data_IF_034353566728
#
_entry.id   IF_034353566728
#
_cell.length_a   1.000
_cell.length_b   1.000
_cell.length_c   1.000
_cell.angle_alpha   90.00
_cell.angle_beta   90.00
_cell.angle_gamma   90.00
#
_symmetry.space_group_name_H-M   'P 1'
#
loop_
_entity.id
_entity.type
_entity.pdbx_description
1 polymer ?
#
# COMPACT_ATOMS: atom_id res chain seq x y z
N UNK A 1 -31.62 42.85 -16.36
CA UNK A 1 -32.17 41.81 -15.66
C UNK A 1 -32.18 40.64 -16.04
N UNK A 2 -31.68 40.37 -16.88
CA UNK A 2 -31.20 38.56 -17.78
C UNK A 2 -30.17 37.98 -17.34
N UNK A 3 -28.88 38.63 -16.97
CA UNK A 3 -27.74 38.35 -16.63
C UNK A 3 -27.28 37.23 -14.95
N UNK A 4 -28.19 37.03 -14.55
CA UNK A 4 -28.32 36.31 -13.22
C UNK A 4 -28.33 35.37 -12.72
N UNK A 5 -29.16 34.10 -14.27
CA UNK A 5 -29.50 32.98 -13.98
C UNK A 5 -27.85 31.93 -14.87
N UNK A 6 -27.46 32.08 -15.61
CA UNK A 6 -26.25 31.17 -16.55
C UNK A 6 -25.25 31.01 -15.75
N UNK A 7 -25.00 32.11 -14.31
CA UNK A 7 -24.01 31.40 -13.76
C UNK A 7 -23.83 30.82 -12.31
N UNK A 8 -25.42 29.94 -12.14
CA UNK A 8 -25.84 28.79 -11.49
C UNK A 8 -25.45 27.46 -12.20
N UNK A 9 -25.24 27.33 -13.67
CA UNK A 9 -25.58 26.25 -14.41
C UNK A 9 -24.48 25.49 -14.43
N UNK A 10 -23.17 26.26 -14.30
CA UNK A 10 -21.56 26.25 -14.31
C UNK A 10 -21.25 25.28 -13.25
N UNK A 11 -21.43 25.32 -12.02
CA UNK A 11 -21.34 24.88 -10.97
C UNK A 11 -21.32 23.50 -10.46
N UNK A 12 -22.00 22.86 -11.46
CA UNK A 12 -23.07 21.46 -11.12
C UNK A 12 -21.83 20.58 -12.60
N UNK A 13 -21.01 21.12 -13.15
CA UNK A 13 -20.28 19.45 -13.86
C UNK A 13 -18.63 19.47 -13.25
N UNK A 14 -18.51 20.24 -11.85
CA UNK A 14 -17.16 19.73 -11.85
C UNK A 14 -16.95 18.95 -10.48
N UNK A 15 -18.21 17.45 -10.22
CA UNK A 15 -18.14 17.48 -9.18
C UNK A 15 -18.07 15.63 -9.89
N UNK A 16 -17.72 15.23 -10.78
CA UNK A 16 -17.70 13.62 -10.99
C UNK A 16 -16.65 13.24 -11.32
N UNK A 17 -15.19 13.97 -11.03
CA UNK A 17 -13.75 13.26 -10.87
C UNK A 17 -13.23 12.66 -9.73
N UNK A 18 -13.93 12.90 -8.73
CA UNK A 18 -13.68 12.35 -7.27
C UNK A 18 -13.73 10.75 -6.81
N UNK A 19 -15.06 10.05 -7.45
CA UNK A 19 -15.43 8.91 -7.15
C UNK A 19 -14.67 7.53 -7.58
N UNK A 20 -13.55 7.43 -8.26
CA UNK A 20 -12.98 6.50 -9.08
C UNK A 20 -12.02 6.23 -7.74
N UNK A 21 -11.16 6.75 -6.72
CA UNK A 21 -10.45 6.17 -6.20
C UNK A 21 -10.69 6.64 -5.17
N UNK A 22 -10.06 4.69 -3.96
CA UNK A 22 -9.94 4.79 -2.63
C UNK A 22 -8.98 5.38 -1.86
N UNK A 23 -8.70 6.01 -1.05
CA UNK A 23 -7.50 6.18 -0.14
C UNK A 23 -8.14 5.63 1.55
N UNK A 24 -7.15 5.06 1.63
CA UNK A 24 -6.51 4.80 3.24
C UNK A 24 -5.27 5.54 4.01
N UNK A 25 -5.08 5.77 4.70
CA UNK A 25 -4.03 6.29 5.40
C UNK A 25 -3.77 5.30 6.54
N UNK A 26 -4.69 4.38 7.06
CA UNK A 26 -4.48 3.82 8.26
C UNK A 26 -4.46 1.65 7.62
N UNK A 27 -3.52 1.78 6.80
CA UNK A 27 -3.16 0.67 6.32
C UNK A 27 -2.09 -0.14 6.98
N UNK A 28 -1.90 -1.35 7.22
CA UNK A 28 -1.43 -2.68 8.03
C UNK A 28 -0.34 -3.11 7.47
N UNK A 29 0.94 -2.93 7.65
CA UNK A 29 1.97 -3.86 7.08
C UNK A 29 2.34 -4.54 8.90
N UNK A 30 2.56 -5.73 8.20
CA UNK A 30 3.17 -6.58 9.79
C UNK A 30 4.49 -7.24 8.77
N UNK A 31 5.99 -7.62 9.45
CA UNK A 31 6.66 -8.63 8.56
C UNK A 31 7.44 -9.25 9.92
N UNK A 32 7.71 -10.63 9.63
CA UNK A 32 9.04 -11.12 10.23
C UNK A 32 9.88 -11.26 9.58
N UNK A 33 11.27 -11.42 10.35
CA UNK A 33 12.41 -11.99 9.47
C UNK A 33 12.96 -13.11 10.09
N UNK A 34 12.67 -13.82 9.17
CA UNK A 34 13.66 -14.94 9.48
C UNK A 34 15.62 -15.29 9.69
N UNK A 35 15.76 -15.19 11.12
CA UNK A 35 16.86 -14.77 11.38
C UNK A 35 17.52 -16.31 12.01
N UNK A 36 18.48 -17.42 11.45
CA UNK A 36 18.62 -18.37 12.02
C UNK A 36 18.74 -18.36 13.69
N UNK A 37 19.45 -17.30 14.35
CA UNK A 37 19.96 -18.09 15.68
C UNK A 37 19.33 -17.13 16.54
N UNK A 38 18.10 -16.18 16.88
CA UNK A 38 17.92 -15.46 18.08
C UNK A 38 17.04 -14.72 18.51
N UNK A 39 16.66 -13.76 17.71
CA UNK A 39 15.28 -13.35 18.04
C UNK A 39 14.34 -13.12 17.25
N UNK A 40 13.30 -13.33 17.16
CA UNK A 40 11.77 -12.86 16.46
C UNK A 40 11.83 -11.69 15.92
N UNK A 41 12.50 -11.24 14.24
CA UNK A 41 12.44 -9.90 14.11
C UNK A 41 10.98 -9.67 13.45
N UNK A 42 10.64 -8.88 14.31
CA UNK A 42 8.70 -8.66 14.04
C UNK A 42 8.62 -6.91 14.39
N UNK A 43 7.93 -6.59 12.96
CA UNK A 43 7.32 -5.49 13.31
C UNK A 43 6.00 -5.45 12.35
N UNK A 44 5.47 -3.66 13.06
CA UNK A 44 4.36 -3.47 12.22
C UNK A 44 4.00 -2.18 12.29
N UNK A 45 3.68 -1.75 10.86
CA UNK A 45 3.46 -0.50 10.50
C UNK A 45 1.96 -0.10 10.05
N UNK A 46 1.45 0.75 11.39
CA UNK A 46 -0.25 0.78 11.05
C UNK A 46 -0.81 2.27 10.26
N UNK A 47 0.39 2.69 9.76
CA UNK A 47 -0.23 4.10 9.26
C UNK A 47 0.84 4.04 7.72
N UNK A 48 0.07 3.04 7.04
CA UNK A 48 0.33 2.73 5.56
C UNK A 48 -0.79 2.82 4.84
N UNK A 49 -0.55 4.54 3.70
CA UNK A 49 -1.32 4.62 2.98
C UNK A 49 -1.83 3.73 1.57
N UNK A 50 -3.00 4.07 1.19
CA UNK A 50 -3.09 3.35 -0.27
C UNK A 50 -4.28 3.64 -1.09
N UNK A 51 -3.82 3.62 -2.03
CA UNK A 51 -4.83 4.40 -3.35
C UNK A 51 -5.21 3.05 -3.83
N UNK A 52 -6.53 3.08 -3.92
CA UNK A 52 -6.94 2.32 -5.12
C UNK A 52 -8.13 3.27 -6.66
N UNK A 53 -7.59 2.64 -7.73
CA UNK A 53 -8.28 3.34 -8.54
C UNK A 53 -9.32 2.16 -9.19
N UNK A 54 -10.42 2.59 -8.60
CA UNK A 54 -11.69 1.48 -8.99
C UNK A 54 -11.87 1.17 -10.39
N UNK A 55 -11.83 1.89 -11.25
CA UNK A 55 -11.79 1.63 -12.63
C UNK A 55 -10.50 0.95 -13.41
N UNK A 56 -9.53 1.15 -13.20
CA UNK A 56 -8.15 0.84 -13.77
C UNK A 56 -7.62 -0.52 -12.96
N UNK A 57 -8.16 -0.59 -11.85
CA UNK A 57 -7.39 -1.56 -10.66
C UNK A 57 -5.98 -0.92 -10.36
N UNK A 58 -5.49 0.13 -10.81
CA UNK A 58 -4.13 0.38 -10.64
C UNK A 58 -4.05 1.01 -8.34
N UNK A 59 -2.93 0.21 -8.24
CA UNK A 59 -2.81 0.38 -6.67
C UNK A 59 -1.36 0.79 -6.36
N UNK A 60 -1.22 1.81 -5.08
CA UNK A 60 -0.45 2.50 -5.02
C UNK A 60 -0.27 2.11 -3.75
N UNK A 61 0.55 2.21 -2.66
CA UNK A 61 1.29 2.02 -1.37
C UNK A 61 2.26 2.43 -1.10
N UNK A 62 2.42 3.53 0.10
CA UNK A 62 3.29 4.06 0.96
C UNK A 62 3.34 3.57 2.15
N UNK A 63 4.36 3.07 2.50
CA UNK A 63 4.95 2.88 4.39
C UNK A 63 5.97 3.86 4.22
N UNK A 64 5.87 4.89 5.47
CA UNK A 64 6.95 5.13 5.92
C UNK A 64 8.24 4.40 6.94
N UNK A 65 9.31 4.24 6.38
CA UNK A 65 10.36 2.96 7.28
C UNK A 65 10.80 2.95 8.95
N UNK A 66 10.61 4.83 9.11
CA UNK A 66 10.28 5.02 10.64
C UNK A 66 8.97 4.43 11.55
N UNK A 67 7.90 4.27 10.81
CA UNK A 67 6.37 3.73 11.29
C UNK A 67 6.94 2.52 11.68
N UNK A 68 7.47 2.10 11.34
CA UNK A 68 7.75 0.04 12.00
C UNK A 68 8.12 0.62 13.08
N UNK A 69 7.04 -0.10 14.03
CA UNK A 69 7.55 -0.41 15.70
C UNK A 69 7.82 -1.83 15.53
N UNK A 70 8.78 -1.93 16.89
CA UNK A 70 9.60 -3.45 17.04
C UNK A 70 9.04 -3.55 18.78
N UNK A 71 9.07 -4.85 19.11
CA UNK A 71 8.75 -5.11 20.27
C UNK A 71 9.90 -4.91 21.33
N UNK A 72 11.31 -4.86 21.15
CA UNK A 72 12.73 -4.71 21.70
C UNK A 72 13.13 -3.25 20.44
N UNK A 73 13.49 -2.05 21.65
CA UNK A 73 13.41 -0.69 21.13
C UNK A 73 14.95 -0.66 20.26
N UNK A 74 16.59 -1.78 20.58
CA UNK A 74 17.07 -1.88 19.76
C UNK A 74 17.15 -2.48 18.49
N UNK A 75 16.42 -3.46 18.30
CA UNK A 75 15.94 -3.78 17.11
C UNK A 75 15.12 -2.63 15.72
N UNK A 76 14.57 -2.13 16.90
CA UNK A 76 13.96 -0.65 15.62
C UNK A 76 14.48 0.36 15.64
N UNK A 77 16.20 0.58 16.27
CA UNK A 77 17.62 1.20 16.43
C UNK A 77 17.91 0.54 15.17
N UNK A 78 18.27 -0.66 15.25
CA UNK A 78 19.25 -1.18 14.08
C UNK A 78 18.51 -1.13 12.77
N UNK A 79 17.35 -1.80 12.89
CA UNK A 79 16.70 -1.82 11.70
C UNK A 79 16.63 -0.46 10.87
N UNK A 80 16.82 0.94 11.70
CA UNK A 80 16.11 1.86 10.91
C UNK A 80 17.85 2.71 10.41
N UNK A 81 18.64 2.32 11.31
CA UNK A 81 20.43 2.81 10.89
C UNK A 81 21.19 2.13 10.08
N UNK A 82 20.52 0.66 10.05
CA UNK A 82 21.93 -0.45 9.64
C UNK A 82 21.22 -0.95 8.33
N UNK A 83 19.79 -1.49 8.55
CA UNK A 83 19.24 -2.27 7.61
C UNK A 83 18.92 -2.12 6.47
N UNK A 84 17.60 -0.65 6.95
CA UNK A 84 16.82 0.40 5.68
C UNK A 84 17.50 1.36 5.70
N UNK A 85 18.31 2.08 6.48
CA UNK A 85 19.04 3.18 6.44
C UNK A 85 17.75 4.02 6.43
N UNK A 86 16.92 4.40 7.02
CA UNK A 86 15.56 5.38 7.05
C UNK A 86 15.76 6.91 6.65
N UNK A 87 17.02 7.23 7.17
CA UNK A 87 17.25 8.42 7.20
C UNK A 87 17.64 8.80 5.69
N UNK A 88 18.32 7.84 4.98
CA UNK A 88 18.64 8.27 3.42
C UNK A 88 17.63 7.42 2.58
N UNK A 89 16.45 6.81 3.07
CA UNK A 89 15.63 5.93 2.07
C UNK A 89 14.77 5.74 3.36
N UNK A 90 13.77 7.12 3.33
CA UNK A 90 12.55 7.51 4.37
C UNK A 90 10.97 6.45 4.22
N UNK A 91 11.45 6.10 2.88
CA UNK A 91 10.05 5.02 2.05
C UNK A 91 9.99 4.16 1.86
N UNK A 92 9.26 3.41 2.01
CA UNK A 92 9.14 1.97 1.13
C UNK A 92 7.38 2.24 0.10
N UNK A 93 7.92 1.64 -1.20
CA UNK A 93 6.39 2.22 -2.03
C UNK A 93 6.27 0.89 -3.12
N UNK A 94 5.10 0.69 -3.24
CA UNK A 94 4.53 -0.03 -4.25
C UNK A 94 3.18 0.54 -4.98
N UNK A 95 3.95 0.19 -6.39
CA UNK A 95 3.08 0.67 -7.49
C UNK A 95 2.33 -0.64 -8.45
N UNK A 96 1.23 -0.76 -8.30
CA UNK A 96 1.15 -1.64 -9.29
C UNK A 96 -0.46 -1.84 -9.64
N UNK A 97 -0.73 -2.77 -10.42
CA UNK A 97 -2.35 -3.01 -11.00
C UNK A 97 -2.81 -4.42 -10.57
N UNK A 98 -3.97 -4.47 -10.25
CA UNK A 98 -4.95 -5.32 -9.90
C UNK A 98 -5.34 -6.42 -11.51
N UNK A 99 -5.00 -7.27 -11.70
CA UNK A 99 -5.19 -8.12 -12.78
C UNK A 99 -6.75 -8.23 -12.83
N UNK A 100 -7.13 -8.24 -14.24
CA UNK A 100 -8.98 -8.59 -14.10
C UNK A 100 -9.96 -7.79 -13.30
N UNK A 101 -9.20 -6.99 -12.51
CA UNK A 101 -10.13 -5.89 -11.69
C UNK A 101 -11.37 -5.54 -12.22
N UNK A 102 -12.28 -5.69 -11.84
CA UNK A 102 -13.96 -5.31 -12.23
C UNK A 102 -14.63 -4.86 -10.63
N UNK A 103 -14.75 -3.82 -10.31
CA UNK A 103 -15.67 -3.23 -9.23
C UNK A 103 -16.83 -4.20 -9.03
N UNK A 104 -17.40 -4.19 -10.22
CA UNK A 104 -18.94 -4.39 -9.72
C UNK A 104 -19.08 -6.70 -9.66
N UNK A 105 -17.78 -7.01 -9.73
CA UNK A 105 -17.84 -8.27 -9.65
C UNK A 105 -17.30 -8.73 -7.95
N UNK A 106 -16.79 -7.46 -7.30
CA UNK A 106 -16.51 -7.77 -5.63
C UNK A 106 -17.86 -7.90 -5.20
N UNK A 107 -17.89 -8.87 -4.08
CA UNK A 107 -18.67 -9.72 -3.00
C UNK A 107 -17.90 -9.69 -1.55
N UNK A 108 -18.88 -9.56 -0.99
CA UNK A 108 -18.44 -9.89 0.28
C UNK A 108 -18.00 -11.07 0.85
N UNK A 109 -17.43 -12.37 -0.17
CA UNK A 109 -16.63 -13.58 -0.10
C UNK A 109 -15.34 -12.91 -0.41
N UNK A 110 -13.77 -13.35 -0.40
CA UNK A 110 -13.24 -12.60 -0.76
C UNK A 110 -12.61 -14.02 -1.43
N UNK A 111 -12.23 -13.59 -2.98
CA UNK A 111 -11.58 -14.12 -3.57
C UNK A 111 -10.47 -13.70 -4.18
N UNK A 112 -9.43 -14.55 -4.89
CA UNK A 112 -7.72 -14.54 -4.86
C UNK A 112 -7.42 -13.63 -6.37
N UNK A 113 -6.65 -12.42 -6.05
CA UNK A 113 -6.29 -11.45 -7.32
C UNK A 113 -5.05 -12.07 -7.48
N UNK A 114 -4.25 -11.42 -8.84
CA UNK A 114 -2.77 -11.44 -8.87
C UNK A 114 -2.80 -9.70 -8.64
N UNK A 115 -1.62 -9.34 -8.72
CA UNK A 115 -1.48 -7.79 -8.26
C UNK A 115 0.04 -7.68 -9.18
N UNK A 116 0.58 -6.98 -10.31
CA UNK A 116 1.89 -6.78 -10.41
C UNK A 116 2.41 -5.41 -10.43
N UNK A 117 3.44 -5.40 -10.12
CA UNK A 117 4.15 -4.45 -9.64
C UNK A 117 5.33 -3.54 -9.42
N UNK A 118 5.88 -2.60 -9.13
CA UNK A 118 6.93 -2.54 -8.47
C UNK A 118 7.24 -2.38 -7.29
N UNK A 119 8.20 -2.95 -6.05
CA UNK A 119 8.28 -2.41 -5.28
C UNK A 119 10.13 -1.69 -5.08
N UNK A 120 9.50 -0.64 -4.40
CA UNK A 120 11.13 -0.04 -4.13
C UNK A 120 11.21 -0.07 -2.62
N UNK A 121 12.74 -0.35 -2.38
CA UNK A 121 12.62 -0.64 -0.34
C UNK A 121 14.44 -0.29 -0.97
N UNK A 122 15.06 0.45 0.34
CA UNK A 122 16.05 1.00 0.21
C UNK A 122 16.81 1.32 -1.08
N UNK A 123 16.25 1.87 -1.82
CA UNK A 123 16.84 2.86 -2.50
C UNK A 123 16.63 1.63 -4.23
N UNK A 124 16.40 0.71 -3.66
CA UNK A 124 16.04 -0.65 -4.92
C UNK A 124 14.84 -0.62 -5.47
N UNK A 125 14.76 -0.82 -6.89
CA UNK A 125 12.92 -1.58 -7.32
C UNK A 125 13.45 -2.55 -8.17
N UNK A 126 11.89 -3.75 -7.79
CA UNK A 126 11.69 -4.85 -7.94
C UNK A 126 10.40 -5.41 -8.60
N UNK A 127 10.49 -5.54 -9.64
CA UNK A 127 9.13 -5.84 -10.20
C UNK A 127 8.22 -7.44 -9.49
N UNK A 128 7.47 -7.38 -9.19
CA UNK A 128 6.61 -8.62 -8.30
C UNK A 128 5.57 -8.42 -8.62
N UNK A 129 5.22 -9.82 -8.17
CA UNK A 129 3.78 -10.83 -8.85
C UNK A 129 3.41 -11.20 -7.37
N UNK A 130 2.14 -10.68 -6.50
CA UNK A 130 1.71 -10.98 -5.29
C UNK A 130 -0.03 -11.33 -5.58
N UNK A 131 -0.35 -12.71 -4.93
CA UNK A 131 -1.79 -12.97 -4.59
C UNK A 131 -1.77 -12.38 -3.43
N UNK A 132 -3.43 -11.64 -3.70
CA UNK A 132 -4.11 -11.02 -2.47
C UNK A 132 -5.39 -11.56 -2.51
N UNK A 133 -6.01 -11.19 -1.50
CA UNK A 133 -7.48 -11.81 -1.21
C UNK A 133 -8.28 -10.35 -0.96
N UNK A 134 -8.97 -9.96 -1.65
CA UNK A 134 -9.77 -8.80 -2.32
C UNK A 134 -11.39 -9.17 -2.14
N UNK A 135 -12.36 -8.56 -1.03
CA UNK A 135 -13.64 -8.68 -1.00
C UNK A 135 -14.22 -6.91 -0.35
N UNK A 136 -15.84 -6.89 -0.81
CA UNK A 136 -15.80 -5.69 0.43
C UNK A 136 -16.39 -6.03 1.11
N UNK A 137 -15.63 -4.96 1.70
CA UNK A 137 -15.68 -4.27 3.26
C UNK A 137 -16.67 -3.82 3.49
N UNK A 138 -17.03 -3.46 5.13
CA UNK A 138 -18.15 -2.67 5.61
C UNK A 138 -18.22 -1.47 4.90
N UNK A 139 -17.13 -0.89 4.85
CA UNK A 139 -16.38 0.62 4.62
C UNK A 139 -15.45 0.91 3.03
N UNK A 140 -15.93 -0.37 2.50
CA UNK A 140 -15.30 0.20 1.00
C UNK A 140 -14.87 -1.68 0.90
N UNK A 141 -13.59 -1.51 0.25
CA UNK A 141 -13.02 -2.67 -0.06
C UNK A 141 -11.32 -3.11 0.42
N UNK A 142 -11.52 -4.62 1.11
CA UNK A 142 -10.56 -5.02 1.90
C UNK A 142 -9.70 -5.71 1.23
N UNK A 143 -8.34 -5.33 1.03
CA UNK A 143 -7.04 -6.30 0.38
C UNK A 143 -6.39 -6.37 1.10
N UNK A 144 -6.01 -8.04 1.37
CA UNK A 144 -5.07 -8.52 2.51
C UNK A 144 -4.09 -9.50 1.35
N UNK A 145 -3.07 -9.13 1.82
CA UNK A 145 -1.39 -9.83 0.60
C UNK A 145 -0.60 -10.68 1.70
N UNK A 146 -0.26 -11.81 1.64
CA UNK A 146 0.81 -12.46 2.18
C UNK A 146 2.33 -13.03 1.31
N UNK A 147 3.09 -12.49 1.32
CA UNK A 147 4.19 -12.29 0.22
C UNK A 147 5.73 -12.26 0.98
N UNK A 148 7.11 -12.99 0.38
CA UNK A 148 8.12 -12.64 0.82
C UNK A 148 8.87 -12.11 0.27
N UNK A 149 9.94 -11.72 0.38
CA UNK A 149 10.67 -10.27 0.18
C UNK A 149 12.14 -10.98 0.05
N UNK A 150 12.85 -11.20 -1.13
CA UNK A 150 14.42 -11.26 -0.44
C UNK A 150 15.45 -10.25 -0.18
N UNK A 151 15.73 -9.98 0.80
CA UNK A 151 16.49 -8.91 0.80
C UNK A 151 17.51 -8.53 0.32
N UNK A 152 18.65 -9.32 -0.09
CA UNK A 152 19.36 -9.26 -0.92
C UNK A 152 18.97 -8.48 -2.44
N UNK A 153 17.75 -8.50 -2.74
CA UNK A 153 17.27 -8.02 -4.06
C UNK A 153 17.31 -6.38 -3.57
N UNK A 154 17.13 -6.18 -2.58
CA UNK A 154 17.15 -4.60 -2.07
C UNK A 154 18.49 -4.07 -1.20
N UNK A 155 19.85 -4.96 -1.68
CA UNK A 155 21.20 -4.82 -0.97
C UNK A 155 20.84 -4.31 0.75
N UNK A 156 20.46 -5.48 1.42
CA UNK A 156 20.25 -5.00 2.93
C UNK A 156 20.39 -6.26 3.04
N UNK A 157 21.84 -6.43 4.52
CA UNK A 157 21.96 -7.42 4.80
C UNK A 157 22.29 -7.28 6.58
#
# INVERSE_FOLDING_TARGET
MKIKIIMALLLISSLSFAQDKLITKTGTITFEASVPSFEEVKAKNSGVSCVLNTKTGEIASLALLKGFRFKVALMEEHFNENYVESDKFPKATFKGKIENFDLSKLTTTANNYTIKGKLELHGKSKDIAITAKIKKGKDGIEIVSDFTVNTDDFDIE
#
